data_IF_434980278468
#
_entry.id   IF_434980278468
#
_cell.length_a   1.000
_cell.length_b   1.000
_cell.length_c   1.000
_cell.angle_alpha   90.00
_cell.angle_beta   90.00
_cell.angle_gamma   90.00
#
_symmetry.space_group_name_H-M   'P 1'
#
loop_
_entity.id
_entity.type
_entity.pdbx_description
1 polymer ?
#
# COMPACT_ATOMS: atom_id res chain seq x y z
N UNK A 1 2.38 -18.99 -8.62
CA UNK A 1 1.81 -18.59 -7.16
C UNK A 1 0.06 -19.52 -7.37
N UNK A 2 -0.23 -19.54 -9.23
CA UNK A 2 -1.45 -19.78 -9.72
C UNK A 2 -2.95 -20.09 -8.45
N UNK A 3 -2.83 -18.63 -8.22
CA UNK A 3 -3.88 -18.16 -7.53
C UNK A 3 -5.17 -18.00 -7.67
N UNK A 4 -6.37 -18.04 -7.26
CA UNK A 4 -7.77 -17.67 -8.16
C UNK A 4 -8.35 -16.47 -7.65
N UNK A 5 -8.34 -16.97 -6.48
CA UNK A 5 -9.19 -15.86 -4.98
C UNK A 5 -7.96 -14.90 -5.00
N UNK A 6 -8.69 -13.74 -5.82
CA UNK A 6 -8.22 -12.13 -5.45
C UNK A 6 -8.94 -11.56 -4.98
N UNK A 7 -8.96 -10.60 -3.78
CA UNK A 7 -9.59 -9.77 -3.34
C UNK A 7 -8.62 -8.35 -2.80
N UNK A 8 -9.07 -7.11 -3.11
CA UNK A 8 -8.46 -5.74 -2.88
C UNK A 8 -9.14 -5.34 -1.48
N UNK A 9 -8.48 -4.60 -1.21
CA UNK A 9 -8.50 -3.64 -0.09
C UNK A 9 -8.00 -2.24 -0.41
N UNK A 10 -9.07 -1.49 -0.27
CA UNK A 10 -8.40 0.51 -0.50
C UNK A 10 -8.27 1.25 0.71
N UNK A 11 -7.18 1.19 0.94
CA UNK A 11 -6.90 1.98 2.29
C UNK A 11 -5.80 2.83 1.53
N UNK A 12 -6.24 4.25 2.40
CA UNK A 12 -5.83 5.57 2.49
C UNK A 12 -5.20 6.21 3.47
N UNK A 13 -3.91 5.89 3.19
CA UNK A 13 -3.09 6.57 4.60
C UNK A 13 -1.97 7.74 4.20
N UNK A 14 -1.59 8.16 3.05
CA UNK A 14 -0.86 8.92 2.58
C UNK A 14 -1.60 10.02 1.62
N UNK A 15 -1.53 11.02 1.96
CA UNK A 15 -2.08 12.02 1.27
C UNK A 15 -1.38 12.75 0.49
N UNK A 16 0.00 12.91 0.72
CA UNK A 16 0.93 13.18 -0.43
C UNK A 16 2.27 13.07 -0.39
N UNK A 17 3.56 13.27 -1.25
CA UNK A 17 4.70 12.52 -0.97
C UNK A 17 5.75 12.89 0.71
N UNK A 18 5.49 11.90 1.69
CA UNK A 18 6.01 11.99 2.78
C UNK A 18 4.98 12.78 3.96
N UNK A 19 3.81 12.74 3.28
CA UNK A 19 2.73 13.37 4.42
C UNK A 19 1.29 11.85 4.90
N UNK A 20 1.14 11.92 5.86
CA UNK A 20 0.14 10.27 6.20
C UNK A 20 -0.73 11.41 7.16
N UNK A 21 -1.76 10.90 6.57
CA UNK A 21 -3.21 10.86 7.87
C UNK A 21 -2.83 9.78 9.29
N UNK A 22 -3.41 10.08 10.20
CA UNK A 22 -3.10 9.98 11.86
C UNK A 22 -2.88 8.56 11.92
N UNK A 23 -3.75 7.87 11.07
CA UNK A 23 -3.99 6.40 11.12
C UNK A 23 -4.51 5.64 9.75
N UNK A 24 -4.27 4.86 8.97
CA UNK A 24 -5.27 4.14 7.84
C UNK A 24 -6.39 4.32 7.99
N UNK A 25 -7.02 4.28 6.38
CA UNK A 25 -8.35 4.25 6.84
C UNK A 25 -8.56 3.72 5.43
N UNK A 26 -9.87 2.89 5.74
CA UNK A 26 -10.80 1.93 4.16
C UNK A 26 -11.44 3.04 3.53
N UNK A 27 -11.21 2.60 2.32
CA UNK A 27 -11.87 3.52 1.27
C UNK A 27 -13.34 2.11 0.76
N UNK A 28 -14.01 2.64 0.49
CA UNK A 28 -15.30 2.26 0.28
C UNK A 28 -15.71 0.58 0.80
N UNK A 29 -16.59 0.14 0.23
CA UNK A 29 -16.69 -1.40 0.42
C UNK A 29 -15.60 -2.36 0.94
N UNK A 30 -15.54 -2.97 2.51
CA UNK A 30 -14.77 -3.84 2.95
C UNK A 30 -15.30 -5.16 2.18
N UNK A 31 -14.30 -5.84 2.01
CA UNK A 31 -14.43 -7.14 1.17
C UNK A 31 -14.81 -8.03 2.20
N UNK A 32 -15.84 -9.62 1.92
CA UNK A 32 -16.17 -10.24 3.22
C UNK A 32 -14.67 -11.12 2.81
N UNK A 33 -14.45 -11.15 4.34
CA UNK A 33 -12.95 -11.33 4.61
C UNK A 33 -13.62 -12.75 5.91
N UNK A 34 -14.74 -12.84 6.02
CA UNK A 34 -14.92 -13.82 7.07
C UNK A 34 -14.65 -15.90 6.49
N UNK A 35 -14.41 -15.88 5.69
CA UNK A 35 -14.77 -17.07 4.88
C UNK A 35 -13.05 -17.38 5.05
N UNK A 36 -12.34 -16.63 5.09
CA UNK A 36 -10.77 -16.91 5.43
C UNK A 36 -10.44 -17.69 6.72
N UNK A 37 -10.77 -17.46 7.34
CA UNK A 37 -10.77 -18.48 9.07
C UNK A 37 -10.17 -19.59 8.72
N UNK A 38 -8.85 -19.81 9.53
CA UNK A 38 -7.85 -21.27 8.90
C UNK A 38 -7.46 -21.12 7.85
N UNK A 39 -7.44 -20.28 6.67
CA UNK A 39 -7.03 -20.15 5.28
C UNK A 39 -5.31 -19.95 5.68
N UNK A 40 -4.53 -19.93 4.45
CA UNK A 40 -3.28 -19.61 4.57
C UNK A 40 -3.46 -18.05 3.26
N UNK A 41 -3.55 -16.75 3.94
CA UNK A 41 -3.56 -15.51 3.20
C UNK A 41 -1.95 -15.33 2.90
N UNK A 42 -2.03 -14.57 1.47
CA UNK A 42 -0.54 -13.45 1.29
C UNK A 42 -1.39 -11.90 1.04
N UNK A 43 -0.92 -11.14 2.03
CA UNK A 43 -1.23 -9.96 1.84
C UNK A 43 0.34 -9.35 1.23
N UNK A 44 -0.12 -8.52 0.28
CA UNK A 44 0.94 -8.31 -0.88
C UNK A 44 0.50 -6.63 -1.12
N UNK A 45 1.50 -5.77 -0.65
CA UNK A 45 1.65 -4.72 -0.80
C UNK A 45 2.89 -3.95 -1.87
N UNK A 46 3.26 -2.67 -2.46
CA UNK A 46 4.18 -2.02 -3.04
C UNK A 46 5.16 -2.06 -1.98
N UNK A 47 5.26 -1.47 -0.97
CA UNK A 47 5.70 -0.79 -0.08
C UNK A 47 5.59 -0.72 1.21
N UNK A 48 6.30 -1.41 1.94
CA UNK A 48 6.39 -1.40 3.40
C UNK A 48 7.07 0.03 4.14
N UNK A 49 6.82 1.33 4.37
CA UNK A 49 6.64 2.16 5.06
C UNK A 49 6.95 1.97 6.62
N UNK A 50 6.06 2.46 7.43
CA UNK A 50 5.82 2.79 8.43
C UNK A 50 5.59 0.96 8.70
N UNK A 51 4.94 0.58 7.61
CA UNK A 51 4.17 -0.65 7.78
C UNK A 51 2.56 -0.89 8.47
N UNK A 52 2.38 0.65 8.67
CA UNK A 52 0.79 0.98 8.87
C UNK A 52 0.00 0.41 8.39
N UNK A 53 -0.35 0.71 7.28
CA UNK A 53 -1.36 -0.23 6.11
C UNK A 53 -1.44 -1.57 6.00
N UNK A 54 -0.26 -2.64 6.41
CA UNK A 54 -0.42 -3.49 6.62
C UNK A 54 -0.66 -4.19 8.17
N UNK A 55 -0.44 -3.56 8.93
CA UNK A 55 -1.08 -3.66 10.52
C UNK A 55 -2.66 -3.48 10.61
N UNK A 56 -2.75 -3.08 9.33
CA UNK A 56 -4.25 -2.53 9.52
C UNK A 56 -5.17 -3.45 8.88
N UNK A 57 -4.50 -3.90 7.76
CA UNK A 57 -4.92 -4.83 6.50
C UNK A 57 -4.91 -6.12 7.89
N UNK A 58 -3.96 -6.64 8.13
CA UNK A 58 -3.56 -7.75 9.55
C UNK A 58 -5.22 -7.75 10.46
N UNK A 59 -5.21 -6.98 10.70
CA UNK A 59 -6.58 -6.67 11.87
C UNK A 59 -7.83 -6.75 11.31
N UNK A 60 -7.84 -6.49 10.22
CA UNK A 60 -9.68 -6.99 9.19
C UNK A 60 -9.51 -8.33 9.20
N UNK A 61 -7.94 -9.21 9.19
CA UNK A 61 -8.48 -10.32 8.43
C UNK A 61 -8.74 -11.40 9.74
N UNK A 62 -9.26 -12.63 9.91
CA UNK A 62 -9.90 -13.43 11.03
C UNK A 62 -8.46 -14.20 11.79
N UNK A 63 -8.77 -13.64 13.28
CA UNK A 63 -7.56 -14.00 13.87
C UNK A 63 -6.90 -15.64 14.02
N UNK A 64 -7.29 -16.59 13.28
CA UNK A 64 -7.11 -17.99 12.32
C UNK A 64 -6.13 -17.93 11.65
N UNK A 65 -6.29 -16.75 10.70
CA UNK A 65 -5.64 -16.77 9.49
C UNK A 65 -4.37 -17.05 9.50
N UNK A 66 -3.58 -17.93 8.74
CA UNK A 66 -2.14 -17.94 8.42
C UNK A 66 -2.13 -16.54 7.43
N UNK A 67 -1.15 -15.75 7.99
CA UNK A 67 -1.53 -14.62 6.88
C UNK A 67 0.78 -14.09 6.95
N UNK A 68 0.63 -14.17 5.59
CA UNK A 68 1.98 -13.83 5.09
C UNK A 68 1.80 -12.34 4.47
N UNK A 69 2.94 -11.85 4.61
CA UNK A 69 3.45 -10.61 3.68
C UNK A 69 4.11 -10.23 2.64
N UNK A 70 4.18 -9.97 1.82
CA UNK A 70 4.86 -9.87 1.05
C UNK A 70 4.99 -8.17 0.19
N UNK A 71 6.02 -7.25 -0.20
CA UNK A 71 6.29 -6.35 -0.31
C UNK A 71 7.47 -6.20 -1.30
N UNK A 72 7.26 -5.46 -2.36
CA UNK A 72 8.42 -5.06 -3.10
C UNK A 72 9.47 -4.43 -2.72
N UNK A 73 9.03 -3.85 -1.68
CA UNK A 73 9.96 -2.80 -0.88
C UNK A 73 9.75 -3.13 0.85
N UNK A 74 11.18 -2.52 1.37
CA UNK A 74 10.74 -2.46 2.92
C UNK A 74 11.37 -1.00 3.07
N UNK A 75 11.08 -0.57 4.18
CA UNK A 75 12.21 0.73 4.70
C UNK A 75 13.06 0.80 6.23
N UNK A 76 14.03 1.44 6.34
CA UNK A 76 14.63 0.61 7.58
C UNK A 76 13.71 1.44 8.74
N UNK A 77 12.58 2.18 9.09
CA UNK A 77 11.89 2.44 9.26
C UNK A 77 10.34 2.05 9.73
N UNK A 78 10.54 0.59 8.82
CA UNK A 78 9.37 0.13 9.10
C UNK A 78 9.05 -1.12 10.53
N UNK A 79 8.37 -0.66 10.80
CA UNK A 79 7.48 -1.10 12.66
C UNK A 79 6.98 -2.53 12.63
N UNK A 80 5.97 -2.73 11.47
CA UNK A 80 5.32 -4.24 11.18
C UNK A 80 6.33 -4.65 9.70
N UNK A 81 7.27 -5.21 10.23
CA UNK A 81 7.86 -5.89 9.24
C UNK A 81 7.33 -7.35 8.19
N UNK A 82 7.36 -6.81 7.04
CA UNK A 82 6.77 -8.51 5.84
C UNK A 82 7.33 -9.43 6.00
N UNK A 83 7.01 -10.96 5.72
CA UNK A 83 7.85 -11.97 5.75
C UNK A 83 8.25 -11.95 4.51
N UNK A 84 8.49 -11.43 3.45
CA UNK A 84 9.33 -11.24 2.14
C UNK A 84 9.16 -9.78 1.68
N UNK A 85 10.42 -8.89 1.59
CA UNK A 85 10.72 -8.23 0.70
C UNK A 85 11.40 -8.34 -0.45
N UNK A 86 11.38 -7.82 -1.49
CA UNK A 86 12.32 -7.87 -2.65
C UNK A 86 13.44 -6.95 -2.48
N UNK A 87 13.39 -5.86 -1.61
CA UNK A 87 14.60 -5.02 -1.57
C UNK A 87 14.48 -4.08 -0.55
N UNK A 88 15.50 -3.97 0.39
CA UNK A 88 15.15 -2.76 1.58
C UNK A 88 15.97 -1.63 0.72
N UNK A 89 15.34 -0.19 0.57
CA UNK A 89 15.64 0.94 0.67
C UNK A 89 15.10 2.16 1.75
N UNK A 90 15.78 3.30 1.56
CA UNK A 90 15.67 4.51 2.50
C UNK A 90 15.03 5.38 1.71
N UNK A 91 15.06 5.42 0.09
CA UNK A 91 14.97 6.25 -1.07
C UNK A 91 13.59 6.47 -1.16
N UNK A 92 12.75 7.70 -1.78
CA UNK A 92 11.99 7.62 -1.97
C UNK A 92 11.77 6.98 -3.46
N UNK A 93 10.36 5.96 -3.51
CA UNK A 93 10.71 5.25 -4.65
C UNK A 93 9.67 5.59 -5.88
N UNK A 94 9.76 6.05 -6.43
CA UNK A 94 8.76 6.16 -7.72
C UNK A 94 7.95 5.16 -8.66
N UNK A 95 6.69 4.62 -8.49
CA UNK A 95 6.77 3.30 -9.02
C UNK A 95 5.91 3.43 -10.27
N UNK A 96 5.92 2.81 -10.93
CA UNK A 96 5.91 3.29 -12.60
C UNK A 96 3.99 3.32 -12.62
N UNK A 97 2.95 2.69 -11.38
CA UNK A 97 1.55 3.00 -11.70
C UNK A 97 1.25 4.62 -10.82
N UNK A 98 1.65 5.45 -10.21
CA UNK A 98 1.77 6.20 -9.47
C UNK A 98 1.63 7.49 -10.94
N UNK A 99 0.03 8.01 -10.30
CA UNK A 99 -0.04 8.83 -11.64
C UNK A 99 0.75 10.12 -11.09
N UNK A 100 0.88 11.03 -12.03
CA UNK A 100 1.71 12.20 -11.92
C UNK A 100 0.43 13.38 -12.67
N UNK A 101 0.27 14.35 -11.79
CA UNK A 101 -0.27 15.36 -12.61
C UNK A 101 0.39 16.11 -13.95
N UNK A 102 -1.03 15.73 -14.47
CA UNK A 102 -0.44 16.02 -16.25
C UNK A 102 0.69 17.35 -15.80
N UNK A 103 1.82 17.08 -17.17
CA UNK A 103 2.51 18.43 -17.02
C UNK A 103 1.91 19.57 -17.56
N UNK A 104 1.50 20.72 -16.37
CA UNK A 104 1.48 21.67 -16.99
C UNK A 104 2.51 22.70 -17.48
N UNK A 105 2.29 22.59 -18.89
CA UNK A 105 3.26 24.02 -19.80
C UNK A 105 2.83 25.12 -19.01
N UNK A 106 3.73 25.35 -18.48
CA UNK A 106 3.30 27.01 -18.09
C UNK A 106 3.15 27.48 -19.66
N UNK A 107 2.16 28.12 -19.69
CA UNK A 107 1.69 29.12 -21.05
C UNK A 107 3.18 30.34 -20.64
N UNK A 108 3.74 30.19 -21.85
CA UNK A 108 5.16 30.95 -22.38
C UNK A 108 4.32 31.98 -22.11
N UNK A 109 4.26 33.02 -21.61
CA UNK A 109 3.70 34.67 -21.55
C UNK A 109 3.42 35.63 -22.28
N UNK A 110 2.64 35.54 -23.39
CA UNK A 110 1.77 36.25 -23.79
C UNK A 110 2.80 37.56 -23.86
N UNK A 111 4.00 37.97 -24.01
CA UNK A 111 4.31 39.60 -23.88
C UNK A 111 3.73 40.07 -25.03
N UNK A 112 3.19 40.99 -25.27
CA UNK A 112 2.34 41.82 -26.03
C UNK A 112 1.69 43.15 -25.84
N UNK A 113 2.61 43.66 -25.69
CA UNK A 113 2.37 46.03 -26.44
C UNK A 113 1.98 46.20 -25.76
#
# INVERSE_FOLDING_TARGET
>A
LDIKDVRHVNVEFYTDAGETLPEPVLIGQPPYLADLAGKRVLVADDVADTGATLQFVRAMLPEDAIVHVAVLYEKPGTTYAPDLAWRSTDRWIRFPWIQVPPVRIAEAGRSSV
#
